data_IF_656433954852
#
_entry.id   IF_656433954852
#
_cell.length_a   1.000
_cell.length_b   1.000
_cell.length_c   1.000
_cell.angle_alpha   90.00
_cell.angle_beta   90.00
_cell.angle_gamma   90.00
#
_symmetry.space_group_name_H-M   'P 1'
#
loop_
_entity.id
_entity.type
_entity.pdbx_description
1 polymer ?
#
# COMPACT_ATOMS: atom_id res chain seq x y z
N UNK A 1 0.45 -57.56 32.10
CA UNK A 1 -0.74 -58.14 31.75
C UNK A 1 -1.67 -57.09 31.96
N UNK A 2 -2.23 -57.07 30.46
CA UNK A 2 -3.84 -56.36 29.87
C UNK A 2 -3.20 -54.80 29.89
N UNK A 3 -3.58 -54.45 28.82
CA UNK A 3 -4.19 -53.50 28.28
C UNK A 3 -5.46 -53.55 27.99
N UNK A 4 -6.35 -52.23 28.09
CA UNK A 4 -7.58 -51.89 27.62
C UNK A 4 -7.62 -50.75 27.07
N UNK A 5 -7.61 -50.56 25.97
CA UNK A 5 -8.32 -49.13 24.65
C UNK A 5 -9.80 -49.23 24.93
N UNK A 6 -9.75 -48.17 24.88
CA UNK A 6 -11.53 -47.59 24.99
C UNK A 6 -10.95 -46.34 23.88
N UNK A 7 -10.85 -46.49 22.45
CA UNK A 7 -11.17 -45.13 21.87
C UNK A 7 -12.74 -45.40 21.36
N UNK A 8 -13.28 -44.18 21.83
CA UNK A 8 -14.42 -44.14 21.72
C UNK A 8 -14.67 -42.65 20.94
N UNK A 9 -14.80 -43.45 19.49
CA UNK A 9 -15.46 -42.13 18.31
C UNK A 9 -16.47 -41.76 18.77
N UNK A 10 -16.17 -40.14 18.96
CA UNK A 10 -17.69 -39.61 19.01
C UNK A 10 -17.99 -39.19 17.65
N UNK A 11 -18.85 -39.62 17.32
CA UNK A 11 -19.96 -39.35 15.79
C UNK A 11 -20.46 -37.69 15.97
N UNK A 12 -19.89 -36.65 15.37
CA UNK A 12 -20.80 -35.54 15.19
C UNK A 12 -21.62 -35.27 15.00
N UNK A 13 -22.90 -34.72 15.11
CA UNK A 13 -24.22 -35.25 13.91
C UNK A 13 -23.57 -34.04 13.01
N UNK A 14 -24.67 -34.43 11.47
CA UNK A 14 -23.88 -33.80 10.37
C UNK A 14 -24.81 -32.25 10.38
N UNK A 15 -25.75 -32.25 11.24
CA UNK A 15 -26.43 -31.00 11.41
C UNK A 15 -25.86 -29.39 12.71
N UNK A 16 -24.28 -30.22 12.90
CA UNK A 16 -23.57 -29.45 13.84
C UNK A 16 -22.38 -28.89 12.98
N UNK A 17 -22.31 -29.69 11.60
CA UNK A 17 -20.92 -29.15 10.63
C UNK A 17 -21.15 -28.13 9.96
N UNK A 18 -22.61 -27.24 10.07
CA UNK A 18 -22.78 -25.60 9.29
C UNK A 18 -22.07 -24.83 9.76
N UNK A 19 -21.59 -24.74 11.13
CA UNK A 19 -20.75 -23.09 11.39
C UNK A 19 -19.51 -23.68 12.32
N UNK A 20 -18.67 -24.62 11.49
CA UNK A 20 -17.28 -24.05 11.19
C UNK A 20 -16.97 -22.62 10.60
N UNK A 21 -16.39 -21.67 11.25
CA UNK A 21 -15.73 -20.57 10.36
C UNK A 21 -14.81 -21.50 9.32
N UNK A 22 -14.78 -21.61 7.81
CA UNK A 22 -13.84 -21.88 7.18
C UNK A 22 -12.89 -20.99 7.58
N UNK A 23 -11.84 -20.49 8.26
CA UNK A 23 -10.59 -19.77 8.01
C UNK A 23 -10.65 -19.75 6.63
N UNK A 24 -10.57 -19.15 6.07
CA UNK A 24 -9.77 -18.91 4.37
C UNK A 24 -8.33 -18.65 4.91
N UNK A 25 -7.63 -19.50 4.90
CA UNK A 25 -6.55 -19.65 5.22
C UNK A 25 -6.00 -17.98 3.55
N UNK A 26 -5.90 -17.26 3.87
CA UNK A 26 -5.08 -15.86 3.33
C UNK A 26 -3.86 -16.65 2.60
N UNK A 27 -3.65 -16.42 1.46
CA UNK A 27 -2.68 -16.51 0.94
C UNK A 27 -1.81 -15.44 1.26
N UNK A 28 -0.54 -15.84 1.99
CA UNK A 28 0.41 -14.67 1.84
C UNK A 28 0.62 -13.79 1.13
N UNK A 29 -0.06 -12.42 1.10
CA UNK A 29 0.08 -11.30 0.03
C UNK A 29 1.27 -10.52 0.13
N UNK A 30 1.73 -10.03 -1.45
CA UNK A 30 2.85 -9.55 -1.55
C UNK A 30 2.29 -7.92 -1.34
N UNK A 31 2.66 -7.24 -0.28
CA UNK A 31 2.64 -5.74 -0.28
C UNK A 31 3.78 -4.94 -0.60
N UNK A 32 3.32 -3.90 -1.48
CA UNK A 32 4.68 -2.94 -1.62
C UNK A 32 4.31 -1.51 -1.06
N UNK A 33 4.92 -0.66 -0.25
CA UNK A 33 4.79 -0.06 0.20
C UNK A 33 5.34 1.29 0.05
N UNK A 34 5.01 2.46 -0.66
CA UNK A 34 5.80 3.17 -1.64
C UNK A 34 5.85 4.87 -0.12
N UNK A 35 6.93 4.78 -0.01
CA UNK A 35 6.72 6.33 0.75
C UNK A 35 7.81 7.72 0.03
N UNK A 36 7.48 8.70 -0.12
CA UNK A 36 7.39 9.58 -0.97
C UNK A 36 7.82 11.06 -0.32
N UNK A 37 8.15 10.71 0.84
CA UNK A 37 9.06 12.11 1.64
C UNK A 37 9.96 11.58 1.57
N UNK A 38 11.04 12.82 1.00
CA UNK A 38 12.28 12.90 1.20
C UNK A 38 13.08 13.63 2.49
N UNK A 39 12.11 13.59 3.75
CA UNK A 39 12.26 14.37 4.79
C UNK A 39 12.75 13.55 5.54
N UNK A 40 14.13 13.69 6.56
CA UNK A 40 14.07 12.55 7.65
C UNK A 40 13.26 12.86 8.83
N UNK A 41 12.85 11.84 9.53
CA UNK A 41 12.07 11.46 10.39
C UNK A 41 10.42 12.10 10.23
N UNK A 42 9.98 11.90 8.95
CA UNK A 42 8.96 12.04 7.81
C UNK A 42 8.05 11.68 8.91
N UNK A 43 6.68 12.21 9.04
CA UNK A 43 5.37 12.04 9.68
C UNK A 43 4.33 11.02 8.83
N UNK A 44 4.83 11.36 7.34
CA UNK A 44 4.02 10.30 6.52
C UNK A 44 4.98 8.96 6.22
N UNK A 45 5.90 9.36 6.42
CA UNK A 45 6.77 7.84 6.64
C UNK A 45 6.55 6.74 7.82
N UNK A 46 6.42 7.51 8.85
CA UNK A 46 6.14 7.02 10.06
C UNK A 46 4.55 6.32 10.31
N UNK A 47 3.83 6.93 9.25
CA UNK A 47 2.03 5.86 9.13
C UNK A 47 2.84 5.44 8.46
N UNK A 48 3.74 5.24 6.86
CA UNK A 48 3.66 3.67 6.60
C UNK A 48 3.99 2.96 7.24
N UNK A 49 5.50 2.97 8.38
CA UNK A 49 6.11 2.15 9.25
C UNK A 49 5.06 1.40 10.18
N UNK A 50 3.99 1.94 10.41
CA UNK A 50 2.98 1.44 11.03
C UNK A 50 1.72 0.36 10.31
N UNK A 51 2.12 0.93 8.97
CA UNK A 51 0.91 0.27 8.22
C UNK A 51 1.80 -1.11 7.98
N UNK A 52 2.89 -0.94 7.51
CA UNK A 52 3.64 -2.17 7.50
C UNK A 52 3.78 -3.21 8.51
N UNK A 53 4.19 -3.03 9.72
CA UNK A 53 3.99 -3.81 10.96
C UNK A 53 2.86 -4.30 11.46
N UNK A 54 1.77 -3.59 10.91
CA UNK A 54 0.38 -4.30 10.79
C UNK A 54 -0.08 -5.55 9.76
N UNK A 55 0.27 -4.90 8.51
CA UNK A 55 0.87 -6.01 7.51
C UNK A 55 1.37 -6.92 7.20
N UNK A 56 2.51 -7.24 8.01
CA UNK A 56 3.35 -8.34 8.56
C UNK A 56 2.63 -8.40 9.68
N UNK A 57 1.97 -8.35 10.99
CA UNK A 57 1.61 -8.61 11.69
C UNK A 57 0.21 -10.16 11.19
N UNK A 58 -0.37 -9.78 9.95
CA UNK A 58 -1.42 -10.18 9.52
C UNK A 58 -0.87 -11.15 8.56
N UNK A 59 0.50 -11.59 8.86
CA UNK A 59 1.04 -12.68 7.99
C UNK A 59 1.52 -12.20 6.49
N UNK A 60 1.99 -10.76 5.93
CA UNK A 60 2.05 -10.83 4.74
C UNK A 60 3.46 -10.79 4.32
N UNK A 61 3.84 -10.60 2.89
CA UNK A 61 5.27 -10.30 2.52
C UNK A 61 5.30 -8.56 2.39
N UNK A 62 6.08 -7.49 3.37
CA UNK A 62 6.11 -6.96 2.68
C UNK A 62 7.35 -5.60 2.18
N UNK A 63 7.32 -5.42 1.11
CA UNK A 63 8.62 -4.51 1.17
C UNK A 63 8.66 -2.74 0.83
N UNK A 64 9.39 -2.44 1.51
CA UNK A 64 9.35 -0.82 2.07
C UNK A 64 9.84 0.13 0.47
N UNK A 65 9.50 0.88 -0.31
CA UNK A 65 10.30 1.41 -1.06
C UNK A 65 10.16 3.04 -0.78
N UNK A 66 11.69 3.83 -0.40
CA UNK A 66 11.54 4.64 -0.19
C UNK A 66 11.95 5.86 -1.14
N UNK A 67 11.53 7.04 -1.32
CA UNK A 67 11.96 7.62 -2.19
C UNK A 67 13.26 8.68 -2.20
N UNK A 68 13.67 8.66 -1.05
CA UNK A 68 14.76 9.31 -0.43
C UNK A 68 16.21 9.25 -1.35
N UNK A 69 16.30 7.96 -1.31
CA UNK A 69 17.59 7.69 -2.32
C UNK A 69 17.49 6.96 -3.85
N UNK A 70 16.34 7.62 -4.42
CA UNK A 70 15.98 7.15 -5.57
C UNK A 70 15.95 8.29 -6.80
N UNK A 71 17.16 7.91 -8.13
CA UNK A 71 16.76 8.67 -8.83
C UNK A 71 15.58 8.17 -9.91
N UNK A 72 14.57 9.58 -9.66
CA UNK A 72 13.70 9.39 -10.33
C UNK A 72 13.39 10.62 -11.79
N UNK A 73 13.62 10.50 -13.12
CA UNK A 73 13.66 11.46 -13.66
C UNK A 73 11.86 12.06 -14.27
N UNK A 74 11.45 13.07 -14.34
CA UNK A 74 10.29 13.28 -15.11
C UNK A 74 9.87 12.48 -16.32
N UNK A 75 9.18 11.93 -16.37
CA UNK A 75 8.22 11.65 -17.93
C UNK A 75 8.65 12.79 -19.02
N UNK A 76 8.91 12.03 -19.84
CA UNK A 76 8.99 12.92 -21.27
C UNK A 76 7.93 13.16 -22.27
N UNK A 77 6.65 12.19 -21.99
CA UNK A 77 5.55 12.03 -22.93
C UNK A 77 5.54 11.17 -24.04
N UNK A 78 7.05 10.49 -24.54
CA UNK A 78 7.41 10.08 -25.38
C UNK A 78 6.39 8.97 -26.11
N UNK A 79 5.72 7.88 -25.14
CA UNK A 79 5.10 6.75 -25.37
C UNK A 79 6.01 5.91 -25.79
N UNK A 80 7.39 5.44 -25.88
CA UNK A 80 7.85 4.73 -26.54
C UNK A 80 7.30 3.49 -25.59
N UNK A 81 7.18 3.40 -23.96
CA UNK A 81 7.12 2.51 -23.07
C UNK A 81 5.58 1.48 -23.66
N UNK A 82 5.05 2.00 -24.24
CA UNK A 82 4.03 1.53 -24.68
C UNK A 82 3.74 0.33 -25.66
N UNK A 83 5.05 0.39 -26.11
CA UNK A 83 5.93 -0.81 -27.34
C UNK A 83 6.51 -1.58 -26.84
N UNK A 84 7.71 -0.81 -25.75
CA UNK A 84 8.84 -1.62 -25.15
C UNK A 84 8.10 -2.35 -23.69
N UNK A 85 7.17 -1.99 -22.83
CA UNK A 85 6.51 -2.59 -21.53
C UNK A 85 7.45 -1.95 -20.57
N UNK A 86 8.50 -0.98 -21.06
CA UNK A 86 9.18 -0.63 -19.90
C UNK A 86 10.00 1.13 -20.33
N UNK A 87 9.91 1.89 -19.35
CA UNK A 87 10.31 3.10 -19.79
C UNK A 87 11.81 3.48 -20.23
N UNK A 88 11.90 4.19 -21.60
CA UNK A 88 13.88 4.35 -21.93
C UNK A 88 14.10 5.38 -20.99
N UNK A 89 13.95 5.48 -20.08
CA UNK A 89 14.91 6.90 -19.23
C UNK A 89 15.52 5.01 -17.94
N UNK A 90 16.65 5.64 -17.94
CA UNK A 90 16.77 4.49 -17.33
C UNK A 90 17.51 5.36 -15.94
N UNK A 91 16.70 4.54 -15.08
CA UNK A 91 16.50 5.19 -13.96
C UNK A 91 16.01 4.13 -12.81
N UNK A 92 15.47 4.75 -11.32
CA UNK A 92 14.90 3.57 -10.72
C UNK A 92 13.36 3.05 -10.81
N UNK A 93 12.71 4.02 -11.47
CA UNK A 93 11.68 3.98 -11.82
C UNK A 93 11.25 2.70 -12.73
N UNK A 94 11.90 2.46 -13.42
CA UNK A 94 11.71 0.72 -14.21
C UNK A 94 11.52 -0.33 -12.85
N UNK A 95 12.48 -0.22 -11.98
CA UNK A 95 12.71 -1.59 -11.03
C UNK A 95 11.35 -1.21 -10.10
N UNK A 96 11.28 -0.19 -9.41
CA UNK A 96 9.95 0.30 -8.79
C UNK A 96 8.84 -0.05 -10.04
N UNK A 97 8.58 0.00 -10.72
CA UNK A 97 7.30 -0.27 -11.52
C UNK A 97 7.45 -1.57 -11.71
N UNK A 98 8.54 -2.60 -12.07
CA UNK A 98 8.20 -4.02 -11.46
C UNK A 98 7.87 -4.57 -10.56
N UNK A 99 8.31 -4.16 -9.22
CA UNK A 99 7.76 -4.68 -8.22
C UNK A 99 6.00 -4.40 -7.98
N UNK A 100 5.70 -3.11 -8.89
CA UNK A 100 4.26 -3.05 -8.32
C UNK A 100 3.92 -3.50 -9.41
N UNK A 101 3.93 -3.80 -10.46
CA UNK A 101 3.21 -4.87 -11.12
C UNK A 101 3.04 -6.47 -10.59
N UNK A 102 3.65 -6.70 -9.39
CA UNK A 102 4.56 -8.00 -9.17
C UNK A 102 3.26 -7.93 -8.25
N UNK A 103 2.92 -6.35 -7.08
CA UNK A 103 2.76 -6.67 -5.97
C UNK A 103 0.98 -7.13 -5.70
N UNK A 104 0.63 -7.25 -4.61
CA UNK A 104 -0.59 -7.96 -4.38
C UNK A 104 -1.80 -6.72 -4.03
N UNK A 105 -1.12 -6.05 -3.33
CA UNK A 105 -1.20 -4.39 -2.89
C UNK A 105 -0.09 -3.19 -2.86
N UNK A 106 -0.85 -2.62 -2.26
CA UNK A 106 0.42 -1.31 -2.78
C UNK A 106 -0.48 -0.11 -1.70
N UNK A 107 0.34 0.47 -1.03
CA UNK A 107 0.12 1.67 -0.26
C UNK A 107 1.09 2.65 -0.32
N UNK A 108 1.01 4.02 -0.62
CA UNK A 108 1.35 4.85 -1.29
C UNK A 108 1.45 5.90 0.06
N UNK A 109 2.39 6.07 0.61
CA UNK A 109 2.54 7.29 1.58
C UNK A 109 3.22 8.25 1.04
N UNK A 110 2.50 9.74 1.51
CA UNK A 110 2.63 10.64 1.07
C UNK A 110 2.22 12.23 1.64
N UNK A 111 3.21 12.81 2.30
CA UNK A 111 2.61 14.49 2.93
C UNK A 111 1.78 15.28 1.45
N UNK A 112 1.17 16.04 1.73
CA UNK A 112 0.52 16.83 1.35
C UNK A 112 0.99 18.07 0.94
N UNK A 113 1.23 18.52 -0.15
CA UNK A 113 1.53 20.04 -0.93
C UNK A 113 1.36 20.71 -1.45
N UNK A 114 0.48 21.85 -0.91
CA UNK A 114 -0.23 22.57 -1.73
C UNK A 114 -1.67 22.09 -2.14
N UNK A 115 -2.62 21.21 -1.09
CA UNK A 115 -3.46 19.99 -0.63
C UNK A 115 -3.65 18.82 -2.24
N UNK A 116 -2.08 18.54 -2.93
CA UNK A 116 -1.90 17.52 -3.80
C UNK A 116 -1.12 16.68 -3.19
N UNK A 117 -0.64 15.43 -3.52
CA UNK A 117 0.14 14.73 -3.49
C UNK A 117 1.71 15.16 -3.40
N UNK A 118 2.54 14.90 -3.06
CA UNK A 118 4.57 15.09 -2.74
C UNK A 118 4.51 15.25 -4.83
N UNK A 119 5.40 16.31 -5.08
CA UNK A 119 5.88 15.84 -6.75
C UNK A 119 6.39 14.80 -7.04
N UNK A 120 7.20 14.00 -5.72
CA UNK A 120 7.53 12.48 -6.02
C UNK A 120 7.10 11.57 -6.31
N UNK A 121 5.99 11.55 -5.56
CA UNK A 121 4.76 10.42 -5.81
C UNK A 121 4.46 10.54 -7.46
N UNK A 122 3.99 11.97 -7.42
CA UNK A 122 2.99 12.09 -9.27
C UNK A 122 4.19 11.84 -9.98
N UNK A 123 5.41 12.10 -9.77
CA UNK A 123 6.76 11.78 -10.70
C UNK A 123 6.77 10.27 -10.96
N UNK A 124 6.86 9.69 -10.35
CA UNK A 124 6.80 8.15 -10.46
C UNK A 124 5.70 7.61 -10.75
N UNK A 125 3.98 8.34 -10.90
CA UNK A 125 2.99 7.58 -11.15
C UNK A 125 2.75 8.10 -12.94
N UNK A 126 3.26 9.11 -12.87
CA UNK A 126 3.99 9.43 -14.55
C UNK A 126 4.65 8.49 -15.49
N UNK A 127 5.76 8.00 -14.73
CA UNK A 127 6.81 7.21 -14.74
C UNK A 127 6.41 5.75 -15.38
N UNK A 128 5.25 5.00 -14.42
CA UNK A 128 4.54 4.08 -14.46
C UNK A 128 3.26 3.82 -15.63
N UNK A 129 3.29 5.00 -16.16
CA UNK A 129 2.63 5.18 -18.04
C UNK A 129 2.96 3.55 -18.76
N UNK A 130 4.29 3.03 -18.75
CA UNK A 130 4.74 1.52 -19.25
C UNK A 130 4.18 0.45 -18.43
N UNK A 131 3.06 0.29 -17.47
CA UNK A 131 2.17 -0.37 -17.05
C UNK A 131 1.07 -0.45 -17.97
N UNK A 132 0.55 0.37 -18.29
CA UNK A 132 -0.64 0.84 -19.01
C UNK A 132 -1.38 -0.23 -19.67
N UNK A 133 -0.22 -1.24 -20.39
CA UNK A 133 -0.70 -2.26 -21.75
C UNK A 133 -0.03 -3.75 -21.11
N UNK A 134 0.79 -3.81 -19.65
CA UNK A 134 0.78 -4.94 -18.90
C UNK A 134 -0.01 -5.34 -18.15
N UNK A 135 -0.14 -6.78 -18.41
CA UNK A 135 -0.87 -7.42 -16.89
C UNK A 135 -0.51 -7.05 -15.58
N UNK A 136 -1.20 -7.04 -14.79
CA UNK A 136 -0.85 -6.30 -12.90
C UNK A 136 -1.76 -7.52 -12.02
N UNK A 137 -1.01 -7.60 -11.21
CA UNK A 137 -1.26 -8.62 -10.00
C UNK A 137 -2.17 -7.69 -8.85
N UNK A 138 -2.14 -6.35 -8.44
CA UNK A 138 -2.36 -5.63 -7.51
C UNK A 138 -3.88 -5.63 -7.97
N UNK A 139 -4.55 -5.14 -6.47
CA UNK A 139 -6.04 -5.36 -6.31
C UNK A 139 -6.42 -3.89 -5.59
N UNK A 140 -5.65 -3.83 -4.43
CA UNK A 140 -5.71 -3.47 -3.38
C UNK A 140 -4.55 -1.88 -3.14
N UNK A 141 -5.61 -1.21 -3.04
CA UNK A 141 -4.59 0.41 -2.95
C UNK A 141 -4.89 1.12 -2.03
N UNK A 142 -3.69 1.62 -0.96
CA UNK A 142 -4.07 2.36 -0.41
C UNK A 142 -3.37 3.79 -0.08
N UNK A 143 -3.59 4.84 1.06
CA UNK A 143 -3.33 6.05 0.23
C UNK A 143 -3.10 6.26 1.97
N UNK A 144 -2.02 6.82 2.19
CA UNK A 144 -1.49 7.66 3.90
C UNK A 144 -0.93 8.75 3.31
N UNK A 145 -1.85 10.04 4.31
CA UNK A 145 -1.14 11.28 4.05
C UNK A 145 -1.23 11.96 5.40
N UNK A 146 0.04 12.88 5.39
CA UNK A 146 -0.16 14.24 6.41
C UNK A 146 0.21 15.27 5.83
N UNK A 147 -0.48 16.23 6.24
CA UNK A 147 -0.26 17.86 6.26
C UNK A 147 0.01 18.36 7.51
N UNK A 148 0.06 19.86 7.66
CA UNK A 148 0.02 20.99 8.40
C UNK A 148 -1.11 21.30 9.16
N UNK A 149 -2.72 21.87 8.14
CA UNK A 149 -3.30 21.93 8.29
C UNK A 149 -3.87 20.26 8.51
N UNK A 150 -5.55 20.02 9.19
CA UNK A 150 -6.43 19.14 9.93
C UNK A 150 -7.54 19.55 9.23
N UNK A 151 -8.24 19.75 8.59
CA UNK A 151 -9.67 19.73 8.13
C UNK A 151 -9.81 18.63 6.88
N UNK A 152 -10.62 18.43 7.01
CA UNK A 152 -11.04 16.88 6.61
C UNK A 152 -10.50 17.16 4.69
N UNK A 153 -11.35 17.65 4.34
CA UNK A 153 -10.84 18.41 2.38
C UNK A 153 -9.32 18.48 2.33
N UNK A 154 -8.54 18.47 3.32
CA UNK A 154 -6.87 18.40 3.24
C UNK A 154 -6.30 17.72 2.25
N UNK A 155 -6.58 16.22 2.67
CA UNK A 155 -6.02 14.79 1.28
C UNK A 155 -6.93 14.95 0.16
N UNK A 156 -8.40 15.54 -0.06
CA UNK A 156 -9.37 15.24 -1.26
C UNK A 156 -8.96 15.07 -2.39
N UNK A 157 -7.72 16.37 -2.86
CA UNK A 157 -7.06 16.43 -4.28
C UNK A 157 -6.05 15.25 -4.26
N UNK A 158 -5.09 15.15 -3.43
CA UNK A 158 -4.08 13.78 -3.31
C UNK A 158 -5.28 12.87 -3.61
N UNK A 159 -6.22 12.73 -3.03
CA UNK A 159 -7.15 10.86 -3.23
C UNK A 159 -7.57 10.71 -4.66
N UNK A 160 -7.87 12.13 -4.85
CA UNK A 160 -8.91 12.14 -6.28
C UNK A 160 -7.81 12.10 -7.40
N UNK A 161 -6.43 12.65 -7.68
CA UNK A 161 -5.23 12.17 -8.30
C UNK A 161 -5.31 11.30 -8.44
N UNK A 162 -4.87 10.13 -6.86
CA UNK A 162 -4.31 8.87 -7.07
C UNK A 162 -5.63 7.74 -7.77
N UNK A 163 -6.82 7.89 -7.38
CA UNK A 163 -8.22 7.39 -8.17
C UNK A 163 -7.83 7.59 -9.17
N UNK A 164 -8.16 8.42 -9.64
CA UNK A 164 -7.23 8.72 -11.90
C UNK A 164 -6.56 8.18 -12.23
N UNK A 165 -5.09 7.73 -11.50
CA UNK A 165 -4.59 6.39 -11.93
C UNK A 165 -5.09 5.00 -11.72
N UNK A 166 -5.69 4.98 -10.43
CA UNK A 166 -6.21 3.59 -10.35
C UNK A 166 -7.50 2.96 -10.93
N UNK A 167 -7.94 4.16 -11.16
CA UNK A 167 -9.25 4.39 -12.85
C UNK A 167 -8.68 3.34 -14.07
N UNK A 168 -7.50 3.55 -14.47
CA UNK A 168 -6.48 3.23 -15.58
C UNK A 168 -6.32 1.40 -15.17
N UNK A 169 -6.52 1.39 -14.21
CA UNK A 169 -6.85 -0.10 -13.70
C UNK A 169 -7.69 -0.79 -13.43
N UNK A 170 -8.73 -1.33 -13.98
CA UNK A 170 -9.73 -1.66 -13.76
C UNK A 170 -9.80 -3.02 -13.07
N UNK A 171 -9.10 -3.73 -12.86
CA UNK A 171 -8.64 -4.74 -11.57
C UNK A 171 -8.26 -4.35 -9.96
N UNK A 172 -8.29 -2.88 -9.72
CA UNK A 172 -7.80 -2.28 -8.96
C UNK A 172 -8.84 -1.27 -8.38
N UNK A 173 -8.72 -1.48 -6.80
CA UNK A 173 -9.69 0.25 -6.37
C UNK A 173 -8.84 0.84 -4.86
N UNK A 174 -9.10 1.58 -4.62
CA UNK A 174 -9.05 2.25 -3.55
C UNK A 174 -9.51 1.67 -2.17
N UNK A 175 -8.86 0.84 -1.15
CA UNK A 175 -9.08 -0.05 -0.59
C UNK A 175 -9.32 0.61 1.16
N UNK A 176 -8.37 1.76 1.06
CA UNK A 176 -8.42 2.46 2.19
C UNK A 176 -7.31 3.78 2.17
N UNK A 177 -7.73 4.76 3.07
CA UNK A 177 -7.20 6.07 3.21
C UNK A 177 -7.22 6.19 4.97
N UNK A 178 -6.06 6.67 4.65
CA UNK A 178 -5.34 7.30 5.93
C UNK A 178 -4.96 8.79 5.94
N UNK A 179 -5.60 10.13 6.77
CA UNK A 179 -5.35 11.26 6.76
C UNK A 179 -4.69 11.72 8.44
N UNK A 180 -3.74 12.02 8.53
CA UNK A 180 -3.21 12.48 9.94
C UNK A 180 -2.70 14.31 9.22
N UNK A 181 -3.41 15.11 10.04
CA UNK A 181 -3.46 16.63 9.81
C UNK A 181 -2.79 17.14 11.05
N UNK A 182 -2.36 18.77 11.44
CA UNK A 182 -1.54 19.04 12.25
C UNK A 182 -0.13 18.73 12.47
N UNK A 183 0.41 17.78 11.95
CA UNK A 183 1.44 17.66 11.99
C UNK A 183 2.37 18.11 10.42
N UNK A 184 3.12 19.34 10.76
CA UNK A 184 4.22 19.83 10.10
C UNK A 184 5.52 19.49 10.27
N UNK A 185 6.17 20.21 11.44
CA UNK A 185 7.26 19.13 11.68
C UNK A 185 7.64 18.00 11.58
N UNK A 186 9.26 17.73 11.11
CA UNK A 186 9.48 15.81 11.35
C UNK A 186 9.05 15.36 13.19
N UNK A 187 8.60 13.90 12.92
CA UNK A 187 8.36 13.27 13.98
C UNK A 187 7.03 13.59 15.17
N UNK A 188 6.39 15.17 14.59
CA UNK A 188 5.17 15.91 15.34
C UNK A 188 4.04 14.82 15.22
N UNK A 189 4.19 13.84 14.83
CA UNK A 189 2.94 12.71 14.77
C UNK A 189 3.19 11.71 15.74
N UNK A 190 4.22 11.67 16.06
CA UNK A 190 4.43 10.59 17.66
C UNK A 190 4.07 10.35 19.11
N UNK A 191 3.12 9.61 19.14
CA UNK A 191 1.73 9.45 20.14
C UNK A 191 1.02 9.86 19.64
N UNK A 192 0.78 10.13 18.48
CA UNK A 192 -0.69 10.56 17.60
C UNK A 192 -1.41 8.87 17.23
N UNK A 193 -2.73 9.08 17.74
CA UNK A 193 -3.99 7.73 17.38
C UNK A 193 -3.39 7.16 15.73
N UNK A 194 -3.51 8.50 15.07
CA UNK A 194 -3.39 7.65 13.66
C UNK A 194 -1.95 6.82 13.18
N UNK A 195 -1.50 6.79 14.47
CA UNK A 195 -0.32 5.81 13.90
C UNK A 195 -0.86 4.18 14.31
N UNK A 196 -1.57 4.33 15.39
CA UNK A 196 -2.62 3.08 15.30
C UNK A 196 -3.40 2.59 14.22
N UNK A 197 -4.19 3.55 14.08
CA UNK A 197 -5.25 3.45 12.61
C UNK A 197 -4.66 2.87 11.43
N UNK A 198 -3.34 3.18 11.78
CA UNK A 198 -2.37 2.96 10.15
C UNK A 198 -1.96 1.42 10.40
N UNK A 199 -1.74 1.16 11.56
CA UNK A 199 -1.30 -0.24 11.80
C UNK A 199 -2.98 -1.31 11.74
N UNK A 200 -3.58 -0.94 12.19
CA UNK A 200 -5.32 -1.41 11.99
C UNK A 200 -5.36 -1.95 11.08
N UNK A 201 -4.93 -0.38 9.63
CA UNK A 201 -5.47 -0.33 8.64
C UNK A 201 -4.11 -1.49 7.44
N UNK A 202 -3.09 -1.40 7.82
CA UNK A 202 -2.05 -2.53 7.43
C UNK A 202 -2.58 -3.99 7.83
N UNK A 203 -2.80 -4.26 8.97
CA UNK A 203 -3.51 -5.65 9.37
C UNK A 203 -4.98 -6.29 8.86
N UNK A 204 -5.54 -5.28 8.21
CA UNK A 204 -6.63 -5.73 7.27
C UNK A 204 -6.16 -5.64 5.97
N UNK A 205 -5.20 -5.85 5.46
CA UNK A 205 -5.21 -6.17 3.87
C UNK A 205 -4.83 -7.47 3.77
#
# INVERSE_FOLDING_TARGET
>A
MVATSDNQVYNIPDNLRSFAPVLKKSSIMKVIVISTSLRTGSNSDMLADKFIEGAVAAGNEVEKISLTDKDIRFCKGCLACQKLGKCVIKDDANDIMQKVLNADAICWATPIYYYEMSGQMKTLIDRMNAMYSLDYKFRDVYLLTTAAEDEPDVPKRAEAGLCGWIDCYPKSRLAGTLFCGGVDAPRTIEGNKKLHEAFELGKNV
#
